data_IF_933014987562
#
_entry.id   IF_933014987562
#
_cell.length_a   1.000
_cell.length_b   1.000
_cell.length_c   1.000
_cell.angle_alpha   90.00
_cell.angle_beta   90.00
_cell.angle_gamma   90.00
#
_symmetry.space_group_name_H-M   'P 1'
#
loop_
_entity.id
_entity.type
_entity.pdbx_description
1 polymer ?
#
# COMPACT_ATOMS: atom_id res chain seq x y z
N UNK A 1 -11.65 -23.85 -9.41
CA UNK A 1 -12.43 -23.32 -9.29
C UNK A 1 -12.94 -21.95 -9.26
N UNK A 2 -12.70 -21.34 -9.90
CA UNK A 2 -12.86 -19.87 -9.82
C UNK A 2 -13.54 -19.32 -9.09
N UNK A 3 -14.16 -19.69 -8.31
CA UNK A 3 -15.00 -19.80 -7.87
C UNK A 3 -14.29 -18.83 -5.94
N UNK A 4 -12.90 -19.57 -6.14
CA UNK A 4 -12.41 -19.26 -5.24
C UNK A 4 -12.12 -17.47 -5.37
N UNK A 5 -11.81 -17.04 -6.44
CA UNK A 5 -11.48 -15.33 -6.37
C UNK A 5 -12.58 -14.95 -6.36
N UNK A 6 -13.89 -15.24 -6.74
CA UNK A 6 -15.12 -14.57 -6.37
C UNK A 6 -15.71 -14.42 -5.12
N UNK A 7 -15.21 -15.62 -4.65
CA UNK A 7 -15.41 -15.45 -3.27
C UNK A 7 -14.94 -14.85 -2.05
N UNK A 8 -13.60 -14.29 -2.11
CA UNK A 8 -12.80 -13.44 -1.24
C UNK A 8 -13.73 -12.16 -1.18
N UNK A 9 -14.04 -11.90 0.43
CA UNK A 9 -14.52 -10.48 0.31
C UNK A 9 -13.94 -9.66 0.15
N UNK A 10 -14.46 -8.21 0.07
CA UNK A 10 -13.47 -7.32 -0.24
C UNK A 10 -12.35 -7.22 0.72
N UNK A 11 -12.57 -7.25 2.31
CA UNK A 11 -11.59 -7.30 3.14
C UNK A 11 -10.51 -7.81 2.87
N UNK A 12 -10.67 -9.50 2.48
CA UNK A 12 -9.94 -10.28 2.40
C UNK A 12 -8.65 -9.53 0.85
N UNK A 13 -9.60 -9.31 -0.21
CA UNK A 13 -9.02 -8.40 -0.87
C UNK A 13 -7.89 -7.10 -0.65
N UNK A 14 -8.37 -6.40 0.18
CA UNK A 14 -7.97 -4.90 0.90
C UNK A 14 -6.32 -6.22 1.63
N UNK A 15 -6.65 -6.99 2.06
CA UNK A 15 -5.35 -7.34 2.55
C UNK A 15 -4.32 -7.71 1.75
N UNK A 16 -4.66 -8.73 0.44
CA UNK A 16 -3.59 -8.79 -0.55
C UNK A 16 -3.23 -7.46 -1.05
N UNK A 17 -4.16 -6.51 -1.40
CA UNK A 17 -3.72 -5.56 -2.06
C UNK A 17 -2.51 -5.24 -1.33
N UNK A 18 -2.50 -4.99 -0.59
CA UNK A 18 -2.05 -4.41 0.78
C UNK A 18 -0.74 -5.27 1.28
N UNK A 19 -0.59 -6.35 1.29
CA UNK A 19 0.65 -7.34 0.74
C UNK A 19 1.19 -6.94 -0.19
N UNK A 20 0.76 -6.72 -1.68
CA UNK A 20 1.58 -6.31 -2.80
C UNK A 20 1.99 -4.92 -2.61
N UNK A 21 1.12 -4.07 -1.99
CA UNK A 21 1.67 -2.39 -1.73
C UNK A 21 3.24 -2.80 -0.94
N UNK A 22 3.02 -3.28 0.02
CA UNK A 22 4.17 -3.34 1.13
C UNK A 22 5.50 -3.86 0.15
N UNK A 23 5.23 -4.84 -0.24
CA UNK A 23 6.05 -5.71 -1.00
C UNK A 23 7.16 -4.96 -2.31
N UNK A 24 5.97 -3.77 -2.63
CA UNK A 24 6.40 -3.05 -3.73
C UNK A 24 7.20 -2.15 -3.35
N UNK A 25 6.78 -1.58 -1.95
CA UNK A 25 7.81 -0.24 -1.20
C UNK A 25 9.41 -0.72 -0.81
N UNK A 26 8.97 -1.96 -0.29
CA UNK A 26 9.91 -2.45 0.10
C UNK A 26 11.23 -2.67 -0.76
N UNK A 27 11.07 -2.89 -1.72
CA UNK A 27 11.78 -3.58 -2.60
C UNK A 27 12.59 -2.23 -3.71
N UNK A 28 11.38 -1.35 -4.20
CA UNK A 28 11.56 -0.33 -4.62
C UNK A 28 11.37 1.13 -4.19
N UNK A 29 11.69 1.11 -2.74
CA UNK A 29 11.61 2.08 -1.72
C UNK A 29 10.35 2.79 -1.96
N UNK A 30 10.57 4.31 -1.53
CA UNK A 30 9.52 5.33 -1.98
C UNK A 30 9.15 5.41 -3.86
N UNK A 31 8.04 5.52 -3.31
CA UNK A 31 7.04 5.73 -5.08
C UNK A 31 5.77 6.57 -4.97
N UNK A 32 5.55 7.21 -6.09
CA UNK A 32 4.48 8.01 -5.84
C UNK A 32 3.36 7.20 -5.72
N UNK A 33 2.32 8.02 -5.72
CA UNK A 33 0.50 6.73 -5.35
C UNK A 33 0.53 6.40 -7.00
N UNK A 34 0.85 7.42 -8.06
CA UNK A 34 0.89 7.11 -9.32
C UNK A 34 1.56 6.02 -9.88
N UNK A 35 2.39 6.19 -9.34
CA UNK A 35 3.79 4.93 -9.88
C UNK A 35 3.29 3.68 -9.10
N UNK A 36 3.11 4.05 -8.04
CA UNK A 36 2.24 2.41 -7.04
C UNK A 36 1.53 1.93 -7.30
N UNK A 37 0.45 2.66 -8.26
CA UNK A 37 -0.85 2.29 -8.70
C UNK A 37 -0.49 1.44 -10.42
N UNK A 38 0.83 1.91 -11.03
CA UNK A 38 0.98 1.50 -12.27
C UNK A 38 1.63 -0.04 -12.13
N UNK A 39 2.59 0.54 -10.52
CA UNK A 39 3.50 -0.82 -10.69
C UNK A 39 2.83 -2.38 -9.92
N UNK A 40 1.92 -1.66 -9.35
CA UNK A 40 1.43 -2.95 -8.84
C UNK A 40 0.35 -3.90 -9.67
N UNK A 41 0.10 -3.22 -10.41
CA UNK A 41 -0.86 -3.29 -11.70
C UNK A 41 -2.75 -3.93 -11.05
N UNK A 42 -3.23 -3.49 -9.96
CA UNK A 42 -4.26 -3.78 -9.22
C UNK A 42 -5.08 -2.46 -9.59
N UNK A 43 -6.72 -3.18 -9.25
CA UNK A 43 -7.30 -1.80 -9.57
C UNK A 43 -7.08 -0.74 -8.41
N UNK A 44 -7.53 0.40 -9.10
CA UNK A 44 -6.73 1.52 -8.30
C UNK A 44 -7.70 1.66 -7.18
N UNK A 45 -8.78 1.71 -7.24
CA UNK A 45 -9.30 1.90 -5.93
C UNK A 45 -9.52 1.03 -4.76
N UNK A 46 -8.73 -0.25 -5.06
CA UNK A 46 -8.64 -1.36 -4.35
C UNK A 46 -6.94 -0.78 -3.74
N UNK A 47 -6.10 0.00 -4.44
CA UNK A 47 -5.36 -0.46 -4.01
C UNK A 47 -4.91 1.33 -2.92
N UNK A 48 -6.07 2.25 -3.30
CA UNK A 48 -5.90 3.08 -2.62
C UNK A 48 -6.64 2.44 -1.30
N UNK A 49 -7.82 1.86 -0.88
CA UNK A 49 -8.05 1.02 0.55
C UNK A 49 -6.80 0.59 0.97
N UNK A 50 -6.06 -0.29 0.19
CA UNK A 50 -5.47 -0.97 0.53
C UNK A 50 -4.08 0.03 1.47
N UNK A 51 -3.74 1.59 0.29
CA UNK A 51 -2.63 1.84 1.27
C UNK A 51 -3.29 2.44 2.70
N UNK A 52 -4.76 2.95 2.27
CA UNK A 52 -5.09 3.39 3.50
C UNK A 52 -5.12 2.49 4.88
N UNK A 53 -5.82 1.64 4.71
CA UNK A 53 -5.47 0.28 5.57
C UNK A 53 -3.95 0.13 6.45
N UNK A 54 -2.56 0.17 5.43
CA UNK A 54 -1.73 0.38 6.28
C UNK A 54 -0.92 1.54 6.41
N UNK A 55 -1.52 2.66 6.16
CA UNK A 55 -1.47 3.89 6.61
C UNK A 55 -1.95 3.71 8.23
N UNK A 56 -3.26 2.96 8.55
CA UNK A 56 -4.12 3.13 9.65
C UNK A 56 -3.29 2.00 9.95
N UNK A 57 -2.31 0.76 9.91
CA UNK A 57 -1.23 0.16 10.73
C UNK A 57 0.05 0.87 11.23
N UNK A 58 -0.11 1.87 10.87
CA UNK A 58 1.13 2.66 11.29
C UNK A 58 2.62 1.92 10.35
N UNK A 59 2.01 1.23 9.07
CA UNK A 59 3.15 0.57 8.23
C UNK A 59 3.63 1.38 7.19
N UNK A 60 3.34 2.53 6.77
CA UNK A 60 2.99 3.62 5.68
C UNK A 60 3.30 4.68 5.91
N UNK A 61 3.69 5.34 5.12
CA UNK A 61 3.96 7.14 5.46
C UNK A 61 3.49 7.59 4.70
N UNK A 62 2.61 8.56 4.50
CA UNK A 62 2.58 9.32 2.98
C UNK A 62 2.84 10.92 3.65
N UNK A 63 3.38 11.05 2.43
CA UNK A 63 4.12 12.70 2.05
C UNK A 63 3.60 13.16 1.11
N UNK A 64 2.91 14.30 1.45
CA UNK A 64 2.56 15.26 0.58
C UNK A 64 3.37 16.44 0.23
N UNK A 65 3.32 16.68 -1.29
CA UNK A 65 4.63 18.10 -1.75
C UNK A 65 3.47 18.00 -2.91
N UNK A 66 3.99 19.69 -3.53
CA UNK A 66 3.46 19.72 -4.50
C UNK A 66 3.27 19.22 -5.91
N UNK A 67 4.58 18.44 -5.94
CA UNK A 67 4.22 17.29 -6.83
C UNK A 67 3.18 16.06 -6.86
N UNK A 68 2.57 15.54 -5.66
CA UNK A 68 1.80 14.87 -5.60
C UNK A 68 2.06 13.87 -3.80
N UNK A 69 1.46 13.21 -3.62
CA UNK A 69 1.61 12.24 -2.47
C UNK A 69 3.25 11.11 -2.91
N UNK A 70 3.85 10.65 -1.96
CA UNK A 70 4.32 9.83 -2.04
C UNK A 70 4.54 9.04 -0.73
N UNK A 71 4.78 7.60 -1.02
CA UNK A 71 4.64 6.91 -0.38
C UNK A 71 5.37 5.82 -0.26
N UNK A 72 6.14 5.78 1.54
CA UNK A 72 7.32 5.00 1.92
C UNK A 72 6.79 4.11 3.24
N UNK A 73 7.81 2.84 2.84
CA UNK A 73 7.47 1.95 4.62
C UNK A 73 7.70 2.52 5.62
N UNK A 74 6.62 2.94 6.71
CA UNK A 74 6.22 3.60 8.07
C UNK A 74 7.85 3.11 9.18
N UNK A 75 7.04 1.73 9.10
CA UNK A 75 7.94 0.90 10.62
C UNK A 75 9.30 1.21 10.75
N UNK A 76 9.84 1.14 10.00
CA UNK A 76 11.12 1.62 10.00
C UNK A 76 11.46 2.40 10.83
N UNK A 77 10.66 4.10 10.61
CA UNK A 77 10.77 5.00 11.19
C UNK A 77 10.52 4.86 12.18
N UNK A 78 9.43 4.39 12.75
CA UNK A 78 9.27 4.45 14.00
C UNK A 78 9.86 3.57 14.82
N UNK A 79 10.29 2.36 14.19
CA UNK A 79 11.62 2.29 14.94
C UNK A 79 12.27 3.31 15.59
N UNK A 80 12.63 3.47 15.14
CA UNK A 80 13.03 4.28 15.78
C UNK A 80 12.79 5.26 16.07
N UNK A 81 12.09 5.55 15.72
CA UNK A 81 12.11 6.47 16.41
C UNK A 81 11.97 7.25 16.92
N UNK A 82 11.48 7.12 16.98
CA UNK A 82 11.82 7.60 17.69
C UNK A 82 12.18 7.79 18.25
N UNK A 83 12.01 7.23 18.33
CA UNK A 83 12.04 6.95 19.43
C UNK A 83 12.79 7.57 19.84
#
# INVERSE_FOLDING_TARGET
>A
MTVKTASLSLVDQIGVAAGKVWQTLHKDGPLSVAKLVETVELNRDLVMQAIGWLAREGKLQITETKRGRFLSLGEQSNGNGQA
#
